data_IF_664964880288
#
_entry.id   IF_664964880288
#
_cell.length_a   1.000
_cell.length_b   1.000
_cell.length_c   1.000
_cell.angle_alpha   90.00
_cell.angle_beta   90.00
_cell.angle_gamma   90.00
#
_symmetry.space_group_name_H-M   'P 1'
#
loop_
_entity.id
_entity.type
_entity.pdbx_description
1 polymer ?
#
# COMPACT_ATOMS: atom_id res chain seq x y z
N UNK A 1 -20.28 16.75 14.98
CA UNK A 1 -21.53 16.51 15.19
C UNK A 1 -21.53 14.90 14.06
N UNK A 2 -21.68 13.68 14.74
CA UNK A 2 -21.75 12.63 13.35
C UNK A 2 -23.28 12.71 12.64
N UNK A 3 -22.65 13.42 11.29
CA UNK A 3 -23.62 12.88 10.78
C UNK A 3 -24.87 11.27 10.37
N UNK A 4 -25.89 11.55 10.16
CA UNK A 4 -26.24 10.31 10.35
C UNK A 4 -25.84 9.67 9.10
N UNK A 5 -25.76 8.60 8.75
CA UNK A 5 -25.16 8.04 7.61
C UNK A 5 -26.55 7.59 7.30
N UNK A 6 -26.92 7.72 5.76
CA UNK A 6 -27.97 7.25 5.07
C UNK A 6 -27.89 5.68 4.83
N UNK A 7 -29.14 4.82 4.74
CA UNK A 7 -29.12 3.65 4.46
C UNK A 7 -28.74 3.55 2.96
N UNK A 8 -27.77 2.32 2.62
CA UNK A 8 -27.56 2.29 1.45
C UNK A 8 -28.94 1.58 0.64
N UNK A 9 -28.54 2.36 -0.80
CA UNK A 9 -29.70 2.09 -2.01
C UNK A 9 -30.40 0.68 -1.56
N UNK A 10 -29.12 -0.78 -1.49
CA UNK A 10 -29.74 -1.83 -1.90
C UNK A 10 -29.45 -2.48 -0.56
N UNK A 11 -30.17 -3.41 0.00
CA UNK A 11 -30.27 -4.35 0.90
C UNK A 11 -29.05 -5.15 1.45
N UNK A 12 -28.47 -5.35 2.55
CA UNK A 12 -27.60 -5.90 3.24
C UNK A 12 -26.91 -7.22 2.32
N UNK A 13 -28.01 -8.31 2.00
CA UNK A 13 -27.95 -9.13 1.44
C UNK A 13 -27.64 -9.48 -0.05
N UNK A 14 -27.93 -8.02 -1.10
CA UNK A 14 -27.61 -7.63 -2.39
C UNK A 14 -26.27 -8.59 -2.82
N UNK A 15 -25.97 -9.23 -4.22
CA UNK A 15 -25.04 -9.77 -4.14
C UNK A 15 -24.40 -8.26 -5.12
N UNK A 16 -24.88 -7.39 -5.39
CA UNK A 16 -24.57 -6.31 -6.37
C UNK A 16 -24.46 -4.58 -5.26
N UNK A 17 -23.72 -4.88 -3.97
CA UNK A 17 -24.04 -3.70 -2.58
C UNK A 17 -22.82 -3.46 -2.90
N UNK A 18 -21.44 -4.18 -3.03
CA UNK A 18 -20.00 -3.80 -3.27
C UNK A 18 -19.87 -3.54 -4.83
N UNK A 19 -20.28 -3.57 -5.52
CA UNK A 19 -20.21 -3.13 -6.98
C UNK A 19 -20.83 -1.82 -6.77
N UNK A 20 -22.09 -1.63 -6.73
CA UNK A 20 -22.28 0.10 -6.50
C UNK A 20 -21.49 0.93 -4.91
N UNK A 21 -21.11 0.44 -4.19
CA UNK A 21 -20.28 0.94 -3.53
C UNK A 21 -19.12 1.99 -4.59
N UNK A 22 -18.47 0.47 -5.23
CA UNK A 22 -17.27 0.91 -6.04
C UNK A 22 -17.93 2.04 -7.09
N UNK A 23 -18.87 1.86 -7.70
CA UNK A 23 -19.44 2.69 -8.72
C UNK A 23 -19.63 4.46 -8.21
N UNK A 24 -20.24 4.84 -6.74
CA UNK A 24 -20.61 5.69 -6.09
C UNK A 24 -19.14 5.92 -5.92
N UNK A 25 -18.05 5.59 -5.98
CA UNK A 25 -16.65 6.24 -5.50
C UNK A 25 -15.87 6.69 -6.54
N UNK A 26 -16.42 5.75 -7.69
CA UNK A 26 -15.62 6.28 -9.00
C UNK A 26 -15.11 7.81 -9.44
N UNK A 27 -16.60 8.31 -9.37
CA UNK A 27 -16.43 9.92 -9.91
C UNK A 27 -15.84 10.85 -8.71
N UNK A 28 -16.05 10.75 -7.57
CA UNK A 28 -14.72 11.05 -6.38
C UNK A 28 -13.51 10.90 -6.32
N UNK A 29 -13.04 9.30 -6.84
CA UNK A 29 -12.00 9.28 -6.79
C UNK A 29 -11.31 9.44 -7.89
N UNK A 30 -11.77 9.59 -9.34
CA UNK A 30 -11.45 10.23 -10.76
C UNK A 30 -11.10 11.73 -9.98
N UNK A 31 -11.64 12.46 -9.99
CA UNK A 31 -11.67 13.80 -8.93
C UNK A 31 -10.42 13.83 -8.18
N UNK A 32 -9.91 13.23 -6.99
CA UNK A 32 -8.82 13.16 -6.25
C UNK A 32 -7.87 12.84 -7.40
N UNK A 33 -7.66 11.97 -8.01
CA UNK A 33 -6.63 12.20 -9.11
C UNK A 33 -6.00 13.19 -10.06
N UNK A 34 -7.32 13.63 -10.70
CA UNK A 34 -7.23 15.19 -11.35
C UNK A 34 -6.15 15.91 -10.83
N UNK A 35 -6.78 16.44 -9.34
CA UNK A 35 -6.57 17.29 -8.45
C UNK A 35 -4.95 17.24 -7.76
N UNK A 36 -4.60 15.71 -7.71
CA UNK A 36 -3.33 15.25 -7.44
C UNK A 36 -2.34 16.00 -8.91
N UNK A 37 -2.88 15.22 -9.92
CA UNK A 37 -1.96 15.68 -10.75
C UNK A 37 -1.93 16.79 -11.42
N UNK A 38 -2.94 17.87 -11.58
CA UNK A 38 -3.06 19.16 -11.35
C UNK A 38 -2.35 20.25 -10.61
N UNK A 39 -1.40 19.79 -9.53
CA UNK A 39 -0.56 20.23 -8.52
C UNK A 39 1.00 19.49 -8.70
N UNK A 40 1.09 18.45 -9.93
CA UNK A 40 2.52 18.39 -10.86
C UNK A 40 2.70 16.81 -10.16
N UNK A 41 1.98 16.18 -9.30
CA UNK A 41 2.09 14.79 -9.23
C UNK A 41 2.37 13.74 -10.22
N UNK A 42 3.22 13.20 -10.14
CA UNK A 42 3.08 12.34 -11.52
C UNK A 42 1.68 10.58 -10.80
N UNK A 43 1.18 10.45 -12.24
CA UNK A 43 0.17 9.59 -11.72
C UNK A 43 0.60 8.16 -10.64
N UNK A 44 2.03 7.99 -11.47
CA UNK A 44 2.75 6.70 -10.28
C UNK A 44 2.43 7.27 -8.41
N UNK A 45 3.19 8.63 -8.66
CA UNK A 45 3.10 8.84 -6.95
C UNK A 45 1.90 9.47 -6.30
N UNK A 46 0.70 9.70 -7.16
CA UNK A 46 -0.50 9.80 -7.27
C UNK A 46 -0.95 8.65 -6.53
N UNK A 47 -1.05 7.38 -7.24
CA UNK A 47 -1.93 5.39 -6.93
C UNK A 47 -1.13 5.77 -5.67
N UNK A 48 0.25 5.31 -5.67
CA UNK A 48 0.76 5.30 -4.52
C UNK A 48 0.69 5.80 -2.74
N UNK A 49 0.15 7.26 -3.19
CA UNK A 49 -0.30 7.71 -2.07
C UNK A 49 -2.07 7.17 -1.53
N UNK A 50 -3.06 7.24 -2.76
CA UNK A 50 -4.06 6.74 -2.70
C UNK A 50 -4.04 5.68 -2.37
N UNK A 51 -3.32 4.42 -2.74
CA UNK A 51 -3.28 2.99 -1.54
C UNK A 51 -2.56 3.29 -0.03
N UNK A 52 -2.13 3.88 -0.17
CA UNK A 52 -1.11 4.05 1.47
C UNK A 52 -2.29 4.98 2.55
N UNK A 53 -2.84 5.79 1.84
CA UNK A 53 -4.19 6.07 2.53
C UNK A 53 -5.15 5.68 2.80
N UNK A 54 -5.45 4.81 1.89
CA UNK A 54 -6.78 3.64 1.92
C UNK A 54 -6.56 2.61 2.77
N UNK A 55 -5.18 2.23 2.63
CA UNK A 55 -5.08 1.15 3.80
C UNK A 55 -5.29 1.31 5.10
N UNK A 56 -4.52 2.94 5.53
CA UNK A 56 -4.26 3.11 6.79
C UNK A 56 -5.70 3.41 7.35
N UNK A 57 -6.89 4.08 6.41
CA UNK A 57 -7.90 4.40 6.83
C UNK A 57 -8.99 2.63 7.19
N UNK A 58 -8.91 1.87 6.27
CA UNK A 58 -9.10 0.30 5.91
C UNK A 58 -8.80 -0.54 7.27
N UNK A 59 -7.36 0.22 7.61
CA UNK A 59 -7.13 -0.49 9.05
C UNK A 59 -7.81 -0.09 10.50
N UNK A 60 -8.54 1.05 10.20
CA UNK A 60 -9.62 1.66 11.45
C UNK A 60 -10.60 0.78 11.61
N UNK A 61 -10.88 0.03 10.48
CA UNK A 61 -12.20 -0.72 10.71
C UNK A 61 -11.78 -2.27 10.49
N UNK A 62 -10.22 -2.90 10.65
CA UNK A 62 -10.19 -3.88 10.76
C UNK A 62 -9.90 -4.65 9.54
N UNK A 63 -10.29 -3.43 8.53
CA UNK A 63 -10.63 -4.60 7.20
C UNK A 63 -9.54 -5.25 6.23
N UNK A 64 -8.55 -4.77 6.65
CA UNK A 64 -7.03 -5.12 5.89
C UNK A 64 -6.53 -5.64 7.87
N UNK A 65 -6.03 -7.17 7.25
CA UNK A 65 -4.83 -7.63 8.43
C UNK A 65 -4.09 -7.26 8.33
N UNK A 66 -3.65 -6.61 9.29
CA UNK A 66 -2.03 -5.45 9.46
C UNK A 66 -0.94 -6.37 8.70
N UNK A 67 -0.49 -5.48 7.58
CA UNK A 67 0.22 -6.35 6.86
C UNK A 67 1.48 -6.74 7.90
N UNK A 68 1.78 -7.54 7.97
CA UNK A 68 3.62 -7.96 8.84
C UNK A 68 4.49 -7.35 8.10
N UNK A 69 5.21 -6.23 9.08
CA UNK A 69 6.02 -5.47 8.90
C UNK A 69 7.12 -6.44 8.64
N UNK A 70 6.91 -7.46 8.69
CA UNK A 70 8.09 -8.84 9.15
C UNK A 70 8.71 -8.98 7.08
N UNK A 71 7.82 -8.85 6.21
CA UNK A 71 7.88 -9.07 5.11
C UNK A 71 9.36 -8.09 4.50
N UNK A 72 9.28 -6.68 4.84
CA UNK A 72 9.62 -5.64 4.52
C UNK A 72 11.23 -5.87 5.08
N UNK A 73 11.08 -6.22 6.22
CA UNK A 73 12.30 -6.48 7.46
C UNK A 73 13.19 -7.78 6.67
N UNK A 74 12.70 -9.06 6.24
CA UNK A 74 13.27 -10.06 5.99
C UNK A 74 13.69 -9.79 4.66
N UNK A 75 13.55 -8.40 3.67
CA UNK A 75 14.38 -8.27 2.68
C UNK A 75 15.64 -7.74 2.65
N UNK A 76 15.55 -6.42 3.74
CA UNK A 76 16.67 -5.90 4.38
C UNK A 76 18.17 -6.89 5.08
N UNK A 77 17.53 -7.89 5.90
CA UNK A 77 18.17 -8.54 6.47
C UNK A 77 18.78 -9.59 5.61
N UNK A 78 18.43 -10.19 4.53
CA UNK A 78 18.61 -10.79 3.64
C UNK A 78 20.06 -10.22 2.62
N UNK A 79 19.67 -8.94 1.92
CA UNK A 79 20.48 -8.10 1.61
C UNK A 79 22.21 -7.81 2.34
N UNK A 80 21.53 -7.54 3.75
CA UNK A 80 22.73 -7.27 4.14
C UNK A 80 23.83 -8.47 4.51
N UNK A 81 22.69 -9.88 5.23
CA UNK A 81 23.59 -10.77 4.95
C UNK A 81 24.40 -11.23 3.88
N UNK A 82 24.05 -11.33 2.85
CA UNK A 82 24.71 -11.84 1.58
C UNK A 82 25.47 -10.53 1.01
N UNK A 83 25.80 -9.48 1.47
CA UNK A 83 27.08 -7.95 1.31
C UNK A 83 27.63 -8.74 2.54
N UNK A 84 27.42 -9.08 3.53
CA UNK A 84 28.70 -9.27 4.25
C UNK A 84 29.77 -11.18 4.04
N UNK A 85 28.76 -11.51 3.82
CA UNK A 85 29.30 -12.82 3.33
C UNK A 85 30.31 -12.55 1.92
N UNK A 86 29.56 -12.15 1.18
CA UNK A 86 30.57 -11.48 -0.35
C UNK A 86 32.13 -10.61 0.37
N UNK A 87 32.04 -9.67 1.29
CA UNK A 87 32.84 -9.14 1.68
C UNK A 87 33.83 -9.74 2.67
N UNK A 88 33.72 -11.07 3.04
CA UNK A 88 34.32 -12.15 4.02
C UNK A 88 34.80 -13.13 2.86
N UNK A 89 34.14 -13.39 1.69
CA UNK A 89 35.40 -14.16 0.95
C UNK A 89 36.03 -13.40 0.16
N UNK A 90 35.74 -12.01 -0.36
CA UNK A 90 36.64 -11.47 -0.53
C UNK A 90 37.91 -11.34 -0.10
N UNK A 91 37.97 -11.07 1.17
CA UNK A 91 38.99 -10.41 2.01
C UNK A 91 39.55 -12.28 2.39
N UNK A 92 39.07 -13.39 2.36
CA UNK A 92 39.92 -14.78 2.87
C UNK A 92 40.34 -14.98 1.16
N UNK A 93 40.13 -14.42 0.28
CA UNK A 93 40.45 -14.71 -1.18
C UNK A 93 41.96 -14.06 -1.43
N UNK A 94 41.55 -12.45 -0.89
CA UNK A 94 42.64 -11.48 -0.82
C UNK A 94 44.04 -12.45 -0.17
N UNK A 95 43.67 -12.81 1.09
CA UNK A 95 44.63 -13.22 1.76
C UNK A 95 45.24 -14.47 1.42
N UNK A 96 44.38 -15.37 1.04
CA UNK A 96 45.65 -17.00 0.09
C UNK A 96 46.28 -16.16 -0.88
N UNK A 97 45.70 -15.02 -1.68
CA UNK A 97 46.70 -15.24 -2.91
C UNK A 97 47.75 -14.31 -2.61
N UNK A 98 48.02 -13.52 -1.20
CA UNK A 98 48.69 -12.57 -0.84
C UNK A 98 49.86 -13.26 -0.53
#
# INVERSE_FOLDING_TARGET
MSRAVEPPILPKGSPDREANCEVALEAAFAALVTASEAQGWTPRETALSLLKIATEHAQQFTLVPAQPRIWQSRRGILITCAGLVFLLCAAIVWWVLR
#
